data_IF_716304951620
#
_entry.id   IF_716304951620
#
_cell.length_a   1.000
_cell.length_b   1.000
_cell.length_c   1.000
_cell.angle_alpha   90.00
_cell.angle_beta   90.00
_cell.angle_gamma   90.00
#
_symmetry.space_group_name_H-M   'P 1'
#
loop_
_entity.id
_entity.type
_entity.pdbx_description
1 polymer ?
#
# COMPACT_ATOMS: atom_id res chain seq x y z
N UNK A 1 5.25 -12.61 -25.10
CA UNK A 1 6.75 -11.80 -23.93
C UNK A 1 6.45 -11.06 -23.41
N UNK A 2 7.08 -10.24 -22.94
CA UNK A 2 6.71 -10.59 -21.41
C UNK A 2 6.54 -9.67 -21.02
N UNK A 3 6.41 -9.87 -19.66
CA UNK A 3 5.89 -8.73 -18.76
C UNK A 3 6.45 -7.98 -18.61
N UNK A 4 7.89 -7.46 -18.91
CA UNK A 4 8.89 -6.53 -18.64
C UNK A 4 8.80 -5.29 -18.79
N UNK A 5 7.33 -5.18 -20.49
CA UNK A 5 6.36 -3.88 -20.43
C UNK A 5 5.16 -3.39 -20.22
N UNK A 6 4.81 -4.55 -19.22
CA UNK A 6 3.34 -4.74 -18.63
C UNK A 6 3.27 -3.72 -17.75
N UNK A 7 2.24 -2.88 -17.81
CA UNK A 7 1.87 -2.03 -16.84
C UNK A 7 1.39 -2.36 -15.83
N UNK A 8 0.63 -3.08 -15.80
CA UNK A 8 0.42 -4.11 -14.00
C UNK A 8 1.68 -4.99 -13.29
N UNK A 9 2.89 -4.66 -13.49
CA UNK A 9 4.13 -5.30 -12.91
C UNK A 9 4.03 -4.27 -11.95
N UNK A 10 4.41 -4.59 -10.30
CA UNK A 10 4.41 -3.92 -9.21
C UNK A 10 5.31 -4.66 -8.40
N UNK A 11 6.23 -3.89 -7.35
CA UNK A 11 6.98 -4.66 -6.51
C UNK A 11 6.09 -5.10 -5.24
N UNK A 12 6.70 -5.95 -4.66
CA UNK A 12 6.60 -6.28 -3.17
C UNK A 12 7.72 -6.04 -2.47
N UNK A 13 7.47 -5.65 -1.21
CA UNK A 13 8.17 -6.30 -0.27
C UNK A 13 7.66 -6.80 1.19
N UNK A 14 8.36 -7.63 2.11
CA UNK A 14 7.56 -8.11 3.32
C UNK A 14 7.09 -6.83 4.26
N UNK A 15 6.21 -7.21 4.86
CA UNK A 15 6.23 -6.11 6.51
C UNK A 15 7.16 -6.43 7.08
N UNK A 16 8.20 -7.46 7.81
CA UNK A 16 9.00 -7.34 7.91
C UNK A 16 10.39 -6.69 7.09
N UNK A 17 9.99 -6.10 6.52
CA UNK A 17 11.38 -5.32 5.76
C UNK A 17 10.66 -3.82 6.04
N UNK A 18 9.88 -3.81 6.67
CA UNK A 18 9.46 -2.19 6.52
C UNK A 18 10.51 -1.15 7.80
N UNK A 19 10.73 -2.06 8.88
CA UNK A 19 11.89 -1.53 9.64
C UNK A 19 12.65 -0.84 9.14
N UNK A 20 12.70 1.05 9.65
CA UNK A 20 13.91 1.36 9.17
C UNK A 20 13.66 2.27 7.85
N UNK A 21 12.59 1.62 7.97
CA UNK A 21 11.74 3.02 6.14
C UNK A 21 10.85 4.30 7.02
N UNK A 22 10.17 3.45 8.17
CA UNK A 22 8.93 4.24 8.61
C UNK A 22 9.30 5.39 8.66
N UNK A 23 8.53 6.77 8.84
CA UNK A 23 8.86 7.71 8.07
C UNK A 23 9.82 8.19 6.94
N UNK A 24 10.15 7.38 6.04
CA UNK A 24 10.84 7.88 5.09
C UNK A 24 10.09 7.39 3.55
N UNK A 25 9.11 6.90 4.03
CA UNK A 25 8.16 6.64 2.54
C UNK A 25 6.43 6.89 2.83
N UNK A 26 5.64 6.78 1.76
CA UNK A 26 4.73 7.72 1.68
C UNK A 26 3.94 5.78 1.97
N UNK A 27 3.62 5.50 3.21
CA UNK A 27 2.75 4.29 3.33
C UNK A 27 1.72 4.43 3.51
N UNK A 28 0.73 4.06 2.31
CA UNK A 28 -0.65 4.36 2.75
C UNK A 28 -1.54 2.67 3.12
N UNK A 29 -2.41 2.57 4.33
CA UNK A 29 -3.37 1.88 4.43
C UNK A 29 -4.70 1.69 4.05
N UNK A 30 -4.76 1.20 3.16
CA UNK A 30 -6.46 0.91 2.40
C UNK A 30 -7.15 0.37 2.68
N UNK A 31 -7.17 -0.40 4.29
CA UNK A 31 -8.07 -0.93 4.86
C UNK A 31 -9.65 0.27 5.30
N UNK A 32 -10.59 -0.14 5.69
CA UNK A 32 -11.64 0.59 6.02
C UNK A 32 -11.16 1.50 7.53
N UNK A 33 -11.74 2.72 7.66
CA UNK A 33 -11.37 3.44 8.41
C UNK A 33 -11.86 3.01 9.62
N UNK A 34 -12.63 1.97 10.21
CA UNK A 34 -12.30 1.03 11.11
C UNK A 34 -11.75 0.48 11.81
N UNK A 35 -10.96 -0.39 10.83
CA UNK A 35 -9.96 -1.38 10.96
C UNK A 35 -8.44 -0.38 11.15
N UNK A 36 -8.28 0.53 10.28
CA UNK A 36 -7.47 1.58 10.64
C UNK A 36 -7.45 1.83 12.35
N UNK A 37 -8.35 2.40 12.87
CA UNK A 37 -8.75 2.99 14.39
C UNK A 37 -8.62 2.02 15.58
N UNK A 38 -8.72 0.67 14.51
CA UNK A 38 -8.22 -0.14 15.52
C UNK A 38 -7.13 -0.58 15.71
N UNK A 39 -6.03 0.00 15.26
CA UNK A 39 -4.61 -0.41 14.64
C UNK A 39 -4.03 -0.77 13.69
N UNK A 40 -2.92 0.45 13.39
CA UNK A 40 -2.32 0.42 12.12
C UNK A 40 -0.90 0.36 12.33
N UNK A 41 -0.41 0.18 11.58
CA UNK A 41 1.51 0.58 11.44
C UNK A 41 1.39 1.69 11.33
N UNK A 42 2.89 2.32 12.46
CA UNK A 42 3.01 3.87 12.45
C UNK A 42 3.65 4.45 10.84
N UNK A 43 2.60 5.77 11.00
CA UNK A 43 3.46 6.56 9.82
C UNK A 43 2.46 6.30 8.84
N UNK A 44 1.64 5.32 8.89
CA UNK A 44 0.84 4.70 7.67
C UNK A 44 -0.54 5.66 7.91
N UNK A 45 -1.00 6.24 6.36
CA UNK A 45 -2.51 7.45 6.40
C UNK A 45 -3.31 6.67 5.75
N UNK A 46 -4.21 6.40 6.11
CA UNK A 46 -5.44 6.00 5.83
C UNK A 46 -6.15 6.84 5.01
N UNK A 47 -6.08 5.83 3.35
CA UNK A 47 -7.10 6.14 2.32
C UNK A 47 -7.76 5.06 1.94
N UNK A 48 -8.88 4.32 1.91
CA UNK A 48 -9.55 3.16 1.62
C UNK A 48 -9.68 2.74 0.35
N UNK A 49 -9.48 1.93 -0.18
CA UNK A 49 -9.65 1.18 -0.99
C UNK A 49 -10.18 1.72 -2.34
N UNK A 50 -11.48 1.81 -1.68
CA UNK A 50 -12.69 2.43 -2.82
C UNK A 50 -12.30 3.59 -2.87
N UNK A 51 -11.90 4.48 -2.67
CA UNK A 51 -11.47 6.51 -2.80
C UNK A 51 -10.21 5.52 -3.53
N UNK A 52 -9.07 5.73 -3.42
CA UNK A 52 -7.87 5.09 -3.99
C UNK A 52 -8.24 4.51 -5.09
N UNK A 53 -9.09 3.32 -5.14
CA UNK A 53 -9.33 2.83 -6.74
C UNK A 53 -10.00 3.68 -7.60
N UNK A 54 -11.26 4.91 -7.01
CA UNK A 54 -12.12 5.25 -7.64
C UNK A 54 -11.58 7.36 -8.43
N UNK A 55 -10.69 7.62 -7.52
CA UNK A 55 -10.44 8.82 -7.66
C UNK A 55 -8.93 8.74 -7.06
N UNK A 56 -7.85 7.96 -7.88
CA UNK A 56 -6.45 8.32 -7.54
C UNK A 56 -5.83 9.34 -7.97
N UNK A 57 -5.97 10.14 -8.72
CA UNK A 57 -5.87 11.39 -8.99
C UNK A 57 -5.97 12.54 -7.94
N UNK A 58 -6.64 11.84 -7.09
CA UNK A 58 -7.03 13.06 -5.94
C UNK A 58 -6.03 12.44 -4.27
N UNK A 59 -5.46 11.55 -4.46
CA UNK A 59 -4.63 11.40 -3.78
C UNK A 59 -2.88 10.70 -4.16
N UNK A 60 -3.09 10.64 -5.19
CA UNK A 60 -1.47 10.15 -5.55
C UNK A 60 -0.92 11.12 -6.74
N UNK A 61 0.11 10.74 -7.12
CA UNK A 61 1.37 11.67 -7.92
C UNK A 61 2.27 10.60 -8.53
N UNK A 62 2.06 10.75 -9.95
CA UNK A 62 2.63 9.79 -10.75
C UNK A 62 4.06 10.19 -10.61
N UNK A 63 4.80 11.21 -9.93
CA UNK A 63 6.09 11.17 -9.97
C UNK A 63 6.41 10.85 -8.87
N UNK A 64 5.58 10.44 -7.86
CA UNK A 64 6.13 9.81 -6.51
C UNK A 64 5.55 8.33 -6.36
N UNK A 65 6.68 7.58 -5.28
CA UNK A 65 6.33 6.31 -5.02
C UNK A 65 5.68 5.97 -3.77
N UNK A 66 4.82 4.67 -3.82
CA UNK A 66 3.94 4.80 -2.57
C UNK A 66 4.13 3.55 -2.07
N UNK A 67 3.99 3.44 -0.85
CA UNK A 67 3.65 1.91 -0.42
C UNK A 67 2.20 1.49 0.21
N UNK A 68 1.74 0.43 -0.42
CA UNK A 68 0.26 0.07 0.03
C UNK A 68 -0.19 -1.12 0.86
N UNK A 69 -0.67 -1.00 2.05
CA UNK A 69 -1.18 -1.91 2.87
C UNK A 69 -2.72 -2.10 3.33
N UNK A 70 -2.52 -3.53 3.38
CA UNK A 70 -4.18 -3.88 3.91
C UNK A 70 -3.45 -5.06 5.20
N UNK A 71 -4.93 -5.45 5.82
CA UNK A 71 -4.70 -6.28 6.17
C UNK A 71 -3.57 -8.01 6.11
N UNK A 72 -3.83 -8.71 5.16
CA UNK A 72 -2.63 -9.46 4.66
C UNK A 72 -2.51 -9.33 3.31
N UNK A 73 -2.24 -8.50 2.68
CA UNK A 73 -1.84 -8.43 1.84
C UNK A 73 -2.50 -8.21 0.12
N UNK A 74 -3.68 -9.22 0.49
CA UNK A 74 -4.53 -9.54 -0.67
C UNK A 74 -5.29 -8.07 -1.18
N UNK A 75 -5.80 -7.45 -0.79
CA UNK A 75 -6.06 -6.42 -1.10
C UNK A 75 -5.41 -4.80 -1.69
N UNK A 76 -3.97 -4.95 -0.90
CA UNK A 76 -3.20 -4.05 -1.51
C UNK A 76 -2.59 -4.87 -2.69
N UNK A 77 -2.10 -6.27 -2.51
CA UNK A 77 -1.85 -6.47 -4.24
C UNK A 77 -3.02 -6.39 -5.22
N UNK A 78 -4.23 -6.52 -5.23
CA UNK A 78 -4.99 -6.06 -6.56
C UNK A 78 -5.29 -4.54 -6.24
N UNK A 79 -4.89 -3.75 -5.32
CA UNK A 79 -4.37 -2.49 -5.85
C UNK A 79 -3.62 -1.66 -6.64
N UNK A 80 -2.00 -2.72 -5.80
CA UNK A 80 -1.32 -2.15 -6.59
C UNK A 80 -1.09 -2.81 -8.24
N UNK A 81 -1.83 -3.66 -8.44
CA UNK A 81 -2.07 -4.33 -9.81
C UNK A 81 -2.45 -3.11 -10.98
N UNK A 82 -4.18 -2.61 -10.22
CA UNK A 82 -4.81 -1.69 -10.67
C UNK A 82 -3.99 0.13 -10.93
N UNK A 83 -3.52 -0.08 -9.39
CA UNK A 83 -2.74 1.48 -9.81
C UNK A 83 -1.19 1.03 -10.93
N UNK A 84 -0.88 0.45 -10.45
CA UNK A 84 0.71 0.18 -11.77
C UNK A 84 0.09 0.26 -13.28
N UNK A 85 -1.27 -0.62 -13.55
CA UNK A 85 -1.53 -0.44 -14.64
C UNK A 85 -2.10 0.99 -15.30
N UNK A 86 -2.53 2.32 -14.39
CA UNK A 86 -2.68 3.30 -14.31
C UNK A 86 -1.33 4.76 -14.24
N UNK A 87 -0.59 3.82 -14.51
CA UNK A 87 0.91 4.55 -14.28
C UNK A 87 1.87 4.85 -13.28
N UNK A 88 0.64 4.80 -12.27
CA UNK A 88 1.26 4.99 -10.44
C UNK A 88 2.66 4.17 -10.21
N UNK A 89 3.44 4.30 -9.44
CA UNK A 89 4.34 3.62 -8.57
C UNK A 89 4.37 3.37 -7.35
N UNK A 90 3.96 1.93 -7.46
CA UNK A 90 3.13 1.25 -5.87
C UNK A 90 4.14 0.05 -6.03
N UNK A 91 4.05 0.06 -4.42
CA UNK A 91 4.80 -1.33 -3.75
C UNK A 91 3.73 -1.85 -2.74
N UNK A 92 3.56 -3.06 -2.89
CA UNK A 92 2.76 -3.89 -2.09
C UNK A 92 3.58 -4.01 -0.94
N UNK A 93 2.70 -4.17 0.15
CA UNK A 93 3.52 -4.56 1.28
C UNK A 93 2.91 -5.82 2.21
N UNK A 94 3.44 -7.61 1.10
CA UNK A 94 2.94 -8.34 1.84
C UNK A 94 3.14 -8.87 3.64
N UNK A 95 2.07 -9.51 3.83
CA UNK A 95 2.10 -10.07 5.23
C UNK A 95 1.17 -9.03 5.85
N UNK A 96 0.52 -7.91 5.31
CA UNK A 96 -0.09 -6.74 5.63
C UNK A 96 -0.04 -6.41 7.40
N UNK A 97 -0.84 -5.38 7.67
CA UNK A 97 -0.90 -5.37 9.38
C UNK A 97 -1.19 -6.03 10.13
N UNK A 98 -1.70 -7.42 9.90
CA UNK A 98 -2.23 -8.89 10.68
C UNK A 98 -0.50 -9.49 10.76
N UNK A 99 0.46 -9.03 9.82
CA UNK A 99 1.96 -9.76 10.07
C UNK A 99 2.73 -8.71 10.98
N UNK A 100 2.71 -7.80 11.31
CA UNK A 100 3.46 -6.46 11.49
C UNK A 100 3.40 -7.15 13.21
N UNK A 101 5.07 -7.24 13.52
CA UNK A 101 4.99 -7.66 15.09
C UNK A 101 5.54 -6.57 15.96
N UNK A 102 5.59 -5.63 15.60
CA UNK A 102 5.36 -4.42 16.73
C UNK A 102 4.54 -3.54 17.07
N UNK A 103 4.26 -3.08 17.89
CA UNK A 103 3.55 -2.21 18.42
C UNK A 103 2.58 -1.45 16.95
N UNK A 104 1.13 -1.26 16.87
CA UNK A 104 0.47 -0.56 16.29
C UNK A 104 0.40 0.57 16.95
N UNK A 105 -0.29 1.78 15.68
CA UNK A 105 -0.34 2.73 16.70
C UNK A 105 -2.10 3.01 16.36
N UNK A 106 -2.96 3.83 17.21
CA UNK A 106 -4.57 4.00 17.49
C UNK A 106 -4.71 5.13 17.35
#
# INVERSE_FOLDING_TARGET
MFSIFDKNDYSSISIHDLDGRLGKIDLIDIREPYEYKDGHVPTAKNIPMRAILEHPEEYLNKSKEYHIICQSGSRSARTCKYLSGQGYKVINISGGTGSYIKPLER
#
